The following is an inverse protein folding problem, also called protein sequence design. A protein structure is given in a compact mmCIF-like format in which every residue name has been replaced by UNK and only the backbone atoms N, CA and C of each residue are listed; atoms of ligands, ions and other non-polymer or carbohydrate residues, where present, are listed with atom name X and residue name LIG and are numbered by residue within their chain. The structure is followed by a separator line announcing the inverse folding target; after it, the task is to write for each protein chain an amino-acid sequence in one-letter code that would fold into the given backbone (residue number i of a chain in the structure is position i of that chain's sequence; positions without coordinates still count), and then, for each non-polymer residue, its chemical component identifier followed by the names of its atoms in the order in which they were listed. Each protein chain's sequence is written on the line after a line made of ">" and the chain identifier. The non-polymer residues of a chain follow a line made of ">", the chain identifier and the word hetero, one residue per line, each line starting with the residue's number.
data_IF_263475521455
#
_entry.id   IF_263475521455
#
_cell.length_a   1.000
_cell.length_b   1.000
_cell.length_c   1.000
_cell.angle_alpha   90.00
_cell.angle_beta   90.00
_cell.angle_gamma   90.00
#
_symmetry.space_group_name_H-M   'P 1'
#
loop_
_entity.id
_entity.type
_entity.pdbx_description
1 polymer ?
#
# COMPACT_ATOMS: atom_id res chain seq x y z
N UNK A 1 -13.02 -6.47 -17.98
CA UNK A 1 -13.38 -5.48 -18.25
C UNK A 1 -12.89 -5.13 -16.45
N UNK A 2 -11.80 -4.69 -16.52
CA UNK A 2 -11.28 -4.51 -14.78
C UNK A 2 -11.69 -3.16 -14.19
N UNK A 3 -11.21 -3.58 -12.71
CA UNK A 3 -11.89 -2.72 -12.12
C UNK A 3 -10.70 -1.73 -11.84
N UNK A 4 -11.14 -0.49 -12.86
CA UNK A 4 -10.26 1.13 -12.95
C UNK A 4 -10.50 1.15 -11.67
N UNK A 5 -10.16 1.04 -10.43
CA UNK A 5 -10.12 1.48 -8.85
C UNK A 5 -8.93 2.57 -8.76
N UNK A 6 -9.32 3.88 -9.41
CA UNK A 6 -8.96 4.99 -8.94
C UNK A 6 -7.38 4.75 -8.11
N UNK A 7 -6.37 4.31 -8.12
CA UNK A 7 -4.85 4.57 -7.52
C UNK A 7 -4.29 6.21 -7.67
N UNK A 8 -5.31 7.13 -9.10
CA UNK A 8 -4.76 8.71 -9.07
C UNK A 8 -4.71 9.32 -7.10
N UNK A 9 -5.36 8.90 -6.55
CA UNK A 9 -6.03 9.15 -5.61
C UNK A 9 -5.29 9.67 -3.97
N UNK A 10 -5.27 8.21 -3.45
CA UNK A 10 -4.14 8.28 -1.95
C UNK A 10 -3.13 8.89 -1.64
N UNK A 11 -2.14 9.61 -2.64
CA UNK A 11 -0.98 10.47 -2.25
C UNK A 11 -1.20 12.19 -2.51
N UNK A 12 -2.68 11.76 -2.94
CA UNK A 12 -3.29 13.72 -3.11
C UNK A 12 -4.33 14.26 -2.18
N UNK A 13 -5.11 13.04 -1.50
CA UNK A 13 -5.68 13.89 -0.81
C UNK A 13 -5.63 13.33 1.03
N UNK A 14 -4.98 15.10 1.47
CA UNK A 14 -4.63 15.26 3.06
C UNK A 14 -5.94 16.30 3.02
N UNK A 15 -6.54 16.06 4.11
CA UNK A 15 -7.53 16.79 4.91
C UNK A 15 -8.86 17.20 4.31
N UNK A 16 -9.86 16.52 5.04
CA UNK A 16 -11.65 17.04 5.80
C UNK A 16 -11.91 17.86 4.49
N UNK A 17 -13.38 17.54 4.24
CA UNK A 17 -14.40 17.93 5.01
C UNK A 17 -15.87 18.04 3.76
N UNK A 18 -16.91 17.71 4.79
CA UNK A 18 -17.81 16.84 4.32
C UNK A 18 -19.00 16.31 3.08
N UNK A 19 -19.91 15.60 2.75
CA UNK A 19 -20.33 15.76 1.73
C UNK A 19 -21.83 16.10 1.44
N UNK A 20 -22.41 16.81 1.02
CA UNK A 20 -23.53 17.05 0.47
C UNK A 20 -24.77 16.65 -0.64
N UNK A 21 -25.75 16.46 -0.78
CA UNK A 21 -26.65 15.39 -1.14
C UNK A 21 -26.79 16.09 -2.85
N UNK A 22 -27.29 15.28 -3.37
CA UNK A 22 -27.72 15.32 -4.45
C UNK A 22 -29.06 15.69 -4.75
N UNK A 23 -29.64 16.86 -4.85
CA UNK A 23 -30.71 16.73 -5.75
C UNK A 23 -31.19 16.80 -7.50
N UNK A 24 -31.74 15.65 -7.83
CA UNK A 24 -32.22 15.57 -9.75
C UNK A 24 -33.11 16.49 -9.68
N UNK A 25 -33.23 16.99 -11.29
CA UNK A 25 -33.72 17.15 -11.95
C UNK A 25 -33.31 17.50 -13.59
N UNK A 26 -33.82 16.54 -14.35
CA UNK A 26 -33.55 16.77 -16.27
C UNK A 26 -34.73 17.72 -16.97
N UNK A 27 -33.77 18.41 -18.02
CA UNK A 27 -34.76 18.58 -19.24
C UNK A 27 -33.89 18.82 -20.32
N UNK A 28 -34.54 18.59 -21.35
CA UNK A 28 -33.60 18.55 -22.55
C UNK A 28 -34.05 19.85 -23.49
N UNK A 29 -33.38 20.77 -23.87
CA UNK A 29 -33.99 22.02 -25.07
C UNK A 29 -32.46 21.79 -25.50
N UNK A 30 -33.14 22.22 -27.08
CA UNK A 30 -32.17 22.80 -28.38
C UNK A 30 -30.98 23.25 -28.33
N UNK A 31 -30.41 23.08 -29.57
CA UNK A 31 -28.88 23.41 -30.21
C UNK A 31 -28.78 25.05 -30.15
N UNK A 32 -27.80 25.49 -29.47
CA UNK A 32 -27.30 26.56 -29.99
C UNK A 32 -25.67 26.32 -29.74
N UNK A 33 -24.58 27.26 -31.23
CA UNK A 33 -23.41 26.73 -31.58
C UNK A 33 -22.48 27.55 -29.82
N UNK A 34 -21.79 26.31 -29.55
CA UNK A 34 -20.89 26.94 -27.81
C UNK A 34 -20.06 27.73 -28.45
N UNK A 35 -20.28 28.86 -28.04
CA UNK A 35 -19.36 29.99 -27.69
C UNK A 35 -18.30 29.67 -26.87
N UNK A 36 -17.06 28.85 -27.18
CA UNK A 36 -15.96 29.56 -26.11
C UNK A 36 -16.21 30.17 -24.89
N UNK A 37 -15.94 29.72 -24.03
CA UNK A 37 -16.25 30.27 -22.59
C UNK A 37 -14.66 30.86 -22.29
N UNK A 38 -14.45 32.18 -22.81
CA UNK A 38 -13.29 32.46 -22.47
C UNK A 38 -13.59 32.39 -20.79
N UNK A 39 -12.48 31.65 -20.50
CA UNK A 39 -11.83 31.25 -19.07
C UNK A 39 -11.87 32.81 -18.29
N UNK A 40 -12.64 32.65 -17.63
CA UNK A 40 -12.75 33.90 -16.90
C UNK A 40 -11.15 34.85 -16.63
N UNK A 41 -10.73 35.61 -16.52
CA UNK A 41 -9.88 36.14 -16.07
C UNK A 41 -9.71 36.30 -14.71
N UNK A 42 -9.15 35.59 -13.58
CA UNK A 42 -8.55 35.84 -12.37
C UNK A 42 -8.36 37.05 -12.47
N UNK A 43 -9.03 38.26 -11.70
CA UNK A 43 -8.56 39.02 -11.08
C UNK A 43 -7.22 38.85 -10.31
N UNK A 44 -6.18 38.54 -10.00
CA UNK A 44 -5.24 38.35 -9.28
C UNK A 44 -4.80 39.97 -8.34
N UNK A 45 -4.83 40.17 -7.26
CA UNK A 45 -4.67 41.21 -6.59
C UNK A 45 -3.30 41.79 -6.49
N UNK A 46 -3.11 42.52 -6.86
CA UNK A 46 -0.92 42.72 -7.11
C UNK A 46 -0.59 43.08 -5.29
N UNK A 47 -0.08 41.52 -5.13
CA UNK A 47 0.45 42.07 -3.60
C UNK A 47 1.74 43.11 -3.21
N UNK A 48 2.47 42.83 -4.48
CA UNK A 48 3.70 43.69 -4.53
C UNK A 48 3.19 45.41 -4.52
N UNK A 49 2.31 45.64 -5.85
CA UNK A 49 1.96 46.91 -5.56
C UNK A 49 1.27 47.23 -4.13
N UNK A 50 0.66 46.11 -3.66
CA UNK A 50 -0.11 46.82 -1.68
C UNK A 50 0.62 47.01 -0.90
N UNK A 51 2.18 46.21 -1.02
CA UNK A 51 2.97 46.38 0.35
C UNK A 51 3.91 47.59 -0.41
N UNK A 52 3.78 48.36 -1.85
CA UNK A 52 4.53 48.96 -2.13
C UNK A 52 6.06 48.66 -2.57
N UNK A 53 6.31 47.78 -2.94
CA UNK A 53 7.43 46.92 -2.99
C UNK A 53 7.58 46.25 -4.43
N UNK A 54 9.19 46.41 -5.20
CA UNK A 54 9.08 45.82 -6.52
C UNK A 54 9.17 44.26 -6.22
N UNK A 55 8.90 43.71 -7.29
CA UNK A 55 8.55 42.30 -7.57
C UNK A 55 10.11 41.37 -7.43
N UNK A 56 11.41 42.33 -7.17
CA UNK A 56 12.51 41.77 -6.93
C UNK A 56 13.10 41.64 -5.55
N UNK A 57 12.01 42.11 -4.62
CA UNK A 57 11.88 42.70 -3.63
C UNK A 57 12.89 41.55 -2.52
N UNK A 58 13.87 41.88 -1.64
CA UNK A 58 14.30 40.87 -0.63
C UNK A 58 13.41 40.43 0.54
N UNK A 59 13.33 39.79 1.80
CA UNK A 59 13.05 39.29 3.01
C UNK A 59 12.93 40.84 3.78
N UNK A 60 14.49 41.40 3.76
CA UNK A 60 14.17 42.57 4.54
C UNK A 60 13.79 43.77 4.02
N UNK A 61 13.53 44.00 2.53
CA UNK A 61 13.03 44.97 1.91
C UNK A 61 11.24 44.58 2.11
N UNK A 62 10.21 43.29 2.10
CA UNK A 62 9.24 42.64 2.68
C UNK A 62 8.84 43.18 3.49
N UNK A 63 9.77 42.50 4.87
CA UNK A 63 9.56 43.00 6.15
C UNK A 63 9.45 44.80 6.63
N UNK A 64 10.16 45.41 6.10
CA UNK A 64 10.35 46.84 6.56
C UNK A 64 8.73 47.32 5.79
N UNK A 65 8.51 47.06 4.71
CA UNK A 65 7.53 47.21 4.01
C UNK A 65 5.89 47.04 4.76
N UNK A 66 6.30 45.90 5.06
CA UNK A 66 4.90 45.32 6.10
C UNK A 66 4.91 46.50 6.65
N UNK A 67 5.77 46.53 7.90
CA UNK A 67 5.83 47.38 9.02
C UNK A 67 5.30 49.08 8.88
N UNK A 68 5.65 49.01 7.54
CA UNK A 68 5.35 50.45 7.55
C UNK A 68 3.81 50.29 6.86
N UNK A 69 3.27 49.71 6.34
CA UNK A 69 2.11 49.68 5.70
C UNK A 69 1.17 49.40 7.22
N UNK A 70 1.49 48.54 8.43
CA UNK A 70 0.78 48.09 9.35
C UNK A 70 0.67 49.24 10.06
N UNK A 71 1.71 50.16 9.98
CA UNK A 71 1.16 51.36 10.82
C UNK A 71 0.48 52.59 9.93
N UNK A 72 0.03 52.55 8.72
CA UNK A 72 -0.24 53.22 8.07
C UNK A 72 -1.59 52.91 7.78
N UNK A 73 -2.27 51.61 7.88
CA UNK A 73 -3.47 50.98 8.32
C UNK A 73 -3.61 49.84 9.30
N UNK A 74 -3.31 50.76 10.66
CA UNK A 74 -3.95 49.99 11.74
C UNK A 74 -4.71 48.83 11.49
N UNK A 75 -5.09 47.85 12.67
CA UNK A 75 -5.92 46.75 12.83
C UNK A 75 -7.44 47.26 12.86
N UNK A 76 -7.58 48.68 14.41
CA UNK A 76 -8.33 49.47 14.77
C UNK A 76 -8.80 50.30 13.95
N UNK A 77 -8.00 50.77 13.12
CA UNK A 77 -9.07 51.84 11.94
C UNK A 77 -9.23 51.32 10.37
N UNK A 78 -8.40 50.47 10.55
CA UNK A 78 -8.40 49.89 8.89
C UNK A 78 -8.30 48.12 8.86
N UNK A 79 -9.27 47.80 8.90
CA UNK A 79 -9.45 46.11 9.91
C UNK A 79 -9.37 45.53 8.08
N UNK A 80 -9.87 45.94 6.88
CA UNK A 80 -9.45 45.32 5.97
C UNK A 80 -8.66 45.95 5.17
N UNK A 81 -7.93 46.89 4.94
CA UNK A 81 -6.85 47.36 4.33
C UNK A 81 -5.57 46.24 5.03
N UNK A 82 -5.79 46.69 6.26
CA UNK A 82 -4.78 45.47 7.53
C UNK A 82 -5.01 43.74 6.86
N UNK A 83 -6.03 43.32 6.65
CA UNK A 83 -5.94 42.29 6.63
C UNK A 83 -5.27 41.33 5.44
N UNK A 84 -5.64 42.28 4.03
CA UNK A 84 -5.02 42.02 2.60
C UNK A 84 -3.56 42.49 2.83
N UNK A 85 -3.05 43.72 3.42
CA UNK A 85 -1.57 43.83 3.63
C UNK A 85 -0.57 42.65 4.11
N UNK A 86 -1.34 41.78 5.36
CA UNK A 86 -1.15 40.76 5.88
C UNK A 86 -0.83 39.58 4.92
N UNK A 87 -1.91 39.45 4.48
CA UNK A 87 -2.10 38.16 3.35
C UNK A 87 -0.83 38.43 1.90
N UNK A 88 -0.88 39.92 1.89
CA UNK A 88 0.02 39.65 0.98
C UNK A 88 1.79 39.87 1.28
N UNK A 89 1.74 40.10 2.44
CA UNK A 89 3.34 40.05 2.95
C UNK A 89 2.96 38.30 3.16
N UNK A 90 2.17 37.46 3.75
CA UNK A 90 2.39 36.08 4.66
C UNK A 90 2.42 35.29 3.34
N UNK A 91 1.93 35.95 2.13
CA UNK A 91 1.79 34.83 0.56
C UNK A 91 3.82 35.41 0.03
N UNK A 92 4.39 36.79 0.57
CA UNK A 92 5.56 37.09 -0.37
C UNK A 92 6.47 36.15 0.85
N UNK A 93 6.33 36.32 2.26
CA UNK A 93 7.31 36.13 2.70
C UNK A 93 8.08 34.15 2.61
N UNK A 94 7.00 33.75 1.68
CA UNK A 94 7.16 31.96 2.12
C UNK A 94 7.59 31.85 0.58
N UNK A 95 8.47 31.47 0.47
CA UNK A 95 9.42 31.26 -0.81
C UNK A 95 8.55 30.33 -2.22
N UNK A 96 7.54 29.41 -1.40
CA UNK A 96 7.07 28.48 -2.55
C UNK A 96 5.53 29.19 -2.93
N UNK A 97 5.10 29.89 -1.93
CA UNK A 97 3.71 30.62 -2.22
C UNK A 97 4.05 31.86 -3.06
N UNK A 98 5.04 32.47 -3.03
CA UNK A 98 5.87 33.35 -3.69
C UNK A 98 5.86 33.22 -4.96
N UNK A 99 6.33 31.55 -5.11
CA UNK A 99 6.68 30.91 -6.16
C UNK A 99 4.99 30.93 -7.15
N UNK A 100 4.38 30.58 -6.30
CA UNK A 100 2.68 30.15 -6.98
C UNK A 100 2.22 31.25 -7.59
N UNK A 101 2.48 32.27 -6.79
CA UNK A 101 1.72 33.76 -6.54
C UNK A 101 1.98 34.27 -7.90
N UNK A 102 3.77 34.50 -7.96
CA UNK A 102 4.06 35.00 -9.30
C UNK A 102 3.70 34.31 -10.22
N UNK A 103 3.60 32.74 -10.43
CA UNK A 103 3.14 32.17 -11.24
C UNK A 103 1.43 32.43 -11.54
N UNK A 104 0.68 32.50 -10.59
CA UNK A 104 -0.52 32.85 -11.11
C UNK A 104 -0.91 34.10 -11.45
N UNK A 105 -0.04 35.24 -10.55
CA UNK A 105 -0.14 36.80 -11.73
C UNK A 105 0.39 36.57 -13.04
N UNK A 106 1.30 35.81 -13.27
CA UNK A 106 1.77 35.84 -14.96
C UNK A 106 0.86 35.15 -15.50
N UNK A 107 0.10 33.67 -15.26
CA UNK A 107 -0.32 32.96 -16.06
C UNK A 107 -2.03 33.23 -15.72
N UNK A 108 -2.29 33.43 -15.06
CA UNK A 108 -3.78 33.67 -14.54
C UNK A 108 -4.26 32.47 -14.48
N UNK A 109 -3.65 31.16 -14.43
CA UNK A 109 -3.78 30.21 -13.06
C UNK A 109 -2.29 29.52 -12.54
N UNK A 110 -2.89 28.58 -11.76
CA UNK A 110 -1.41 27.45 -11.11
C UNK A 110 -1.43 26.01 -11.65
N UNK A 111 -0.18 26.12 -11.47
CA UNK A 111 0.10 24.39 -12.03
C UNK A 111 -1.03 23.46 -11.01
N UNK A 112 -0.62 24.20 -9.67
CA UNK A 112 -1.94 23.18 -9.21
C UNK A 112 -3.48 23.01 -9.66
N UNK A 113 -3.94 24.13 -10.18
CA UNK A 113 -5.10 23.96 -10.59
C UNK A 113 -4.82 23.49 -12.30
N UNK A 114 -4.26 23.07 -12.62
CA UNK A 114 -4.18 22.54 -14.06
C UNK A 114 -3.92 21.48 -14.03
N UNK A 115 -3.27 20.71 -12.83
CA UNK A 115 -3.18 19.09 -11.96
C UNK A 115 -4.27 19.07 -12.11
N UNK A 116 -4.95 19.58 -10.87
CA UNK A 116 -6.34 19.32 -10.93
C UNK A 116 -7.64 19.09 -11.47
N UNK A 117 -7.38 20.13 -12.46
CA UNK A 117 -8.04 20.03 -14.08
C UNK A 117 -7.83 18.86 -14.82
N UNK A 118 -6.80 18.11 -14.93
CA UNK A 118 -6.28 17.15 -15.46
C UNK A 118 -6.53 16.22 -15.08
N UNK A 119 -6.49 16.01 -13.31
CA UNK A 119 -7.01 14.58 -12.66
C UNK A 119 -8.44 14.20 -12.46
N UNK A 120 -9.33 15.65 -12.86
CA UNK A 120 -10.65 15.57 -13.15
C UNK A 120 -11.58 14.78 -14.08
N UNK A 121 -10.70 14.39 -15.13
CA UNK A 121 -10.86 13.71 -16.64
C UNK A 121 -10.79 12.77 -16.32
N UNK A 122 -12.14 12.10 -16.44
CA UNK A 122 -12.22 10.46 -16.42
C UNK A 122 -11.26 9.88 -17.36
N UNK A 123 -10.87 10.13 -18.92
CA UNK A 123 -9.86 9.48 -19.68
C UNK A 123 -8.82 10.19 -19.83
N UNK A 124 -7.76 9.82 -19.74
CA UNK A 124 -6.40 10.63 -20.78
C UNK A 124 -6.55 11.06 -22.18
N UNK A 125 -6.79 11.33 -22.19
CA UNK A 125 -6.91 12.41 -23.86
C UNK A 125 -6.09 13.26 -23.97
N UNK A 126 -6.16 14.10 -25.25
CA UNK A 126 -5.39 15.15 -26.01
C UNK A 126 -5.28 16.24 -24.74
N UNK A 127 -6.40 16.91 -24.74
CA UNK A 127 -7.01 17.85 -23.58
C UNK A 127 -6.20 17.51 -22.34
N UNK A 128 -6.03 16.49 -21.41
CA UNK A 128 -5.15 16.33 -20.21
C UNK A 128 -3.68 16.45 -20.84
N UNK A 129 -2.99 15.92 -21.57
CA UNK A 129 -1.80 16.13 -22.03
C UNK A 129 -1.64 17.60 -22.05
N UNK A 130 -2.79 18.32 -22.78
CA UNK A 130 -2.14 20.21 -23.04
C UNK A 130 -2.47 20.47 -21.65
N UNK A 131 -2.75 19.93 -21.12
CA UNK A 131 -3.33 20.33 -19.11
C UNK A 131 -1.69 20.38 -18.74
N UNK A 132 -1.40 19.37 -18.73
CA UNK A 132 0.09 18.88 -17.96
C UNK A 132 1.32 19.47 -18.60
N UNK A 133 1.23 19.48 -20.30
CA UNK A 133 2.19 20.30 -21.23
C UNK A 133 2.43 21.67 -20.40
N UNK A 134 1.14 22.45 -20.89
CA UNK A 134 1.21 23.90 -19.72
C UNK A 134 1.78 23.81 -18.49
N UNK A 135 1.33 22.74 -17.53
CA UNK A 135 1.89 22.86 -16.11
C UNK A 135 3.50 22.75 -16.41
N UNK A 136 3.99 22.07 -16.50
CA UNK A 136 5.88 21.98 -17.26
C UNK A 136 5.90 23.22 -17.84
N UNK A 137 4.62 23.66 -18.56
CA UNK A 137 5.81 25.33 -19.39
C UNK A 137 5.91 26.54 -18.62
N UNK A 138 4.52 26.39 -17.16
CA UNK A 138 4.86 27.47 -15.81
C UNK A 138 6.31 27.04 -14.96
N UNK A 139 6.06 25.77 -15.08
CA UNK A 139 7.16 25.24 -13.54
C UNK A 139 7.88 24.09 -14.09
N UNK A 140 8.95 24.15 -15.33
CA UNK A 140 9.48 23.54 -16.00
C UNK A 140 10.36 22.13 -14.53
N UNK A 141 10.50 22.82 -13.40
CA UNK A 141 10.92 21.64 -12.24
C UNK A 141 10.06 21.30 -11.71
N UNK A 142 8.45 21.53 -11.74
CA UNK A 142 7.77 20.73 -10.82
C UNK A 142 7.60 19.29 -10.99
N UNK A 143 8.24 18.48 -10.07
CA UNK A 143 7.96 16.57 -10.02
C UNK A 143 6.16 16.40 -9.98
N UNK A 144 5.38 17.07 -9.60
CA UNK A 144 4.53 16.70 -9.43
C UNK A 144 3.81 16.82 -11.38
N UNK A 145 3.93 17.41 -11.83
CA UNK A 145 3.19 17.74 -13.43
C UNK A 145 4.38 16.98 -14.19
N UNK A 146 5.63 17.22 -13.92
CA UNK A 146 6.31 15.94 -14.70
C UNK A 146 5.87 14.46 -14.65
N UNK A 147 5.57 13.84 -13.87
CA UNK A 147 4.95 12.78 -13.19
C UNK A 147 3.91 12.44 -14.21
N UNK A 148 2.81 13.23 -14.06
CA UNK A 148 1.72 12.97 -14.25
C UNK A 148 1.72 13.05 -16.31
N UNK A 149 2.85 14.15 -16.35
CA UNK A 149 2.47 14.29 -17.94
C UNK A 149 3.43 12.90 -18.26
N UNK A 150 4.50 12.14 -17.71
CA UNK A 150 5.17 11.37 -17.87
C UNK A 150 3.99 9.71 -17.96
N UNK A 151 2.97 9.28 -17.16
CA UNK A 151 1.95 8.61 -16.84
C UNK A 151 1.58 8.97 -18.18
N UNK A 152 0.90 9.90 -18.26
CA UNK A 152 -0.19 10.08 -19.57
C UNK A 152 0.68 10.16 -20.95
N UNK A 153 1.89 10.24 -20.64
CA UNK A 153 2.43 9.76 -21.98
C UNK A 153 2.25 8.25 -22.19
N UNK A 154 2.94 7.22 -21.38
CA UNK A 154 2.92 5.80 -21.34
C UNK A 154 1.29 5.42 -21.31
N UNK A 155 0.73 6.51 -20.79
CA UNK A 155 -1.12 5.56 -21.20
C UNK A 155 -1.34 5.98 -22.19
N UNK A 156 -0.83 6.86 -22.58
CA UNK A 156 -1.13 7.27 -24.69
C UNK A 156 0.24 6.57 -25.60
N UNK A 157 0.52 5.43 -25.30
CA UNK A 157 1.72 5.03 -26.19
C UNK A 157 3.06 5.72 -27.00
N UNK A 158 3.39 6.72 -25.85
CA UNK A 158 4.41 7.84 -26.00
C UNK A 158 5.31 7.48 -25.21
N UNK A 159 6.10 6.43 -25.50
CA UNK A 159 7.19 5.65 -24.37
C UNK A 159 8.43 7.36 -24.53
N UNK A 160 8.54 7.69 -25.77
CA UNK A 160 10.29 8.41 -25.74
C UNK A 160 9.66 9.63 -25.00
N UNK A 161 8.96 10.34 -25.12
CA UNK A 161 8.68 11.21 -24.59
C UNK A 161 8.02 11.48 -22.33
N UNK A 162 7.75 10.20 -22.44
CA UNK A 162 7.36 9.59 -21.34
C UNK A 162 8.98 9.90 -20.63
N UNK A 163 9.65 9.06 -21.05
CA UNK A 163 11.48 8.94 -20.81
C UNK A 163 11.78 9.73 -20.60
N UNK A 164 11.50 10.95 -21.18
CA UNK A 164 11.98 12.59 -21.36
C UNK A 164 11.93 13.14 -20.38
N UNK A 165 10.46 13.21 -19.74
CA UNK A 165 9.82 13.56 -18.31
C UNK A 165 10.92 13.21 -17.10
N UNK A 166 11.59 11.66 -17.30
CA UNK A 166 12.16 11.08 -16.38
C UNK A 166 13.46 11.01 -16.22
N UNK A 167 14.09 11.82 -17.66
CA UNK A 167 15.37 11.52 -17.37
C UNK A 167 15.81 13.40 -16.92
N UNK A 168 14.40 14.25 -17.45
CA UNK A 168 14.70 15.61 -17.03
C UNK A 168 14.24 15.48 -15.26
N UNK A 169 13.55 14.62 -14.85
CA UNK A 169 14.06 14.95 -13.01
C UNK A 169 15.01 14.27 -12.88
N UNK A 170 15.32 12.89 -13.46
CA UNK A 170 16.87 12.39 -13.11
C UNK A 170 18.14 13.40 -12.89
N UNK A 171 18.33 14.56 -14.38
CA UNK A 171 19.39 15.35 -14.12
C UNK A 171 19.46 16.54 -12.74
N UNK A 172 18.62 16.89 -12.39
CA UNK A 172 18.31 17.66 -11.30
C UNK A 172 18.13 16.92 -9.85
N UNK A 173 17.76 15.70 -9.71
CA UNK A 173 17.76 14.90 -8.74
C UNK A 173 19.52 14.43 -7.89
N UNK A 174 18.88 14.75 -6.14
CA UNK A 174 20.41 14.57 -5.98
C UNK A 174 20.21 12.81 -5.54
N UNK A 175 21.70 12.22 -5.36
CA UNK A 175 21.65 11.37 -5.23
C UNK A 175 20.97 10.31 -4.58
N UNK A 176 20.40 10.74 -3.23
CA UNK A 176 20.03 9.64 -2.58
C UNK A 176 18.52 9.95 -3.06
N UNK A 177 18.18 10.68 -3.55
CA UNK A 177 16.45 10.75 -4.19
C UNK A 177 16.14 9.60 -6.20
N UNK A 178 17.77 9.49 -6.33
CA UNK A 178 17.49 8.75 -7.71
C UNK A 178 16.77 7.67 -7.38
N UNK A 179 16.90 6.59 -6.16
CA UNK A 179 16.32 5.44 -6.08
C UNK A 179 14.42 5.31 -6.42
N UNK A 180 14.13 6.41 -5.30
CA UNK A 180 12.87 6.31 -5.49
C UNK A 180 12.34 7.00 -6.49
N UNK A 181 12.74 7.97 -7.22
CA UNK A 181 12.46 8.31 -8.50
C UNK A 181 12.63 7.56 -9.83
N UNK A 182 13.43 6.10 -9.45
CA UNK A 182 13.40 5.28 -10.77
C UNK A 182 12.48 4.27 -10.08
N UNK A 183 11.85 3.78 -8.94
CA UNK A 183 10.77 3.21 -8.33
C UNK A 183 9.61 3.91 -9.08
N UNK A 184 9.22 5.10 -8.95
CA UNK A 184 8.39 5.67 -9.53
C UNK A 184 7.84 5.35 -10.70
N UNK A 185 9.13 5.48 -11.58
CA UNK A 185 9.14 5.25 -13.13
C UNK A 185 8.62 3.69 -13.52
N UNK A 186 8.87 2.42 -12.64
CA UNK A 186 8.76 1.56 -12.80
C UNK A 186 7.40 1.18 -12.26
N UNK A 187 6.77 1.70 -11.73
CA UNK A 187 5.31 1.64 -10.98
C UNK A 187 4.59 2.35 -12.10
N UNK A 188 5.00 3.23 -12.71
CA UNK A 188 4.45 4.12 -14.22
C UNK A 188 4.14 3.32 -15.15
N UNK A 189 5.22 2.11 -15.01
CA UNK A 189 4.96 1.10 -16.20
C UNK A 189 4.07 -0.13 -15.95
N UNK A 190 4.32 -0.48 -14.46
CA UNK A 190 3.03 -1.48 -14.33
C UNK A 190 2.29 -0.98 -14.16
N UNK A 191 1.63 0.12 -13.50
CA UNK A 191 0.30 0.90 -13.69
C UNK A 191 -0.21 1.10 -14.95
N UNK A 192 0.53 1.23 -15.86
CA UNK A 192 0.07 0.99 -17.42
C UNK A 192 0.42 0.18 -18.26
N UNK A 193 0.83 -0.80 -17.75
CA UNK A 193 0.37 -2.37 -17.98
C UNK A 193 2.04 -2.43 -19.05
N UNK A 194 3.07 -1.87 -19.13
CA UNK A 194 4.35 -1.53 -19.83
C UNK A 194 4.72 -2.69 -19.89
N UNK A 195 4.50 -4.14 -19.35
CA UNK A 195 4.98 -5.19 -19.35
C UNK A 195 6.67 -5.53 -19.04
N UNK A 196 6.86 -5.29 -20.78
CA UNK A 196 8.64 -5.80 -21.48
C UNK A 196 9.38 -4.71 -20.41
N UNK A 197 8.77 -3.43 -20.24
CA UNK A 197 9.77 -2.01 -20.32
C UNK A 197 9.52 -2.25 -18.65
N UNK A 198 8.59 -2.36 -18.05
CA UNK A 198 8.30 -2.73 -16.63
C UNK A 198 9.63 -3.79 -15.65
N UNK A 199 9.21 -4.73 -16.81
CA UNK A 199 10.58 -5.95 -16.31
C UNK A 199 11.92 -5.42 -16.41
N UNK A 200 12.35 -4.88 -17.59
CA UNK A 200 13.86 -4.19 -18.04
C UNK A 200 14.54 -3.33 -16.76
N UNK A 201 13.51 -1.88 -16.59
CA UNK A 201 13.21 -1.63 -15.89
C UNK A 201 13.87 -1.84 -14.32
N UNK A 202 12.97 -2.69 -13.50
CA UNK A 202 13.12 -3.14 -12.58
C UNK A 202 14.34 -4.09 -12.60
N UNK A 203 14.55 -4.39 -13.49
CA UNK A 203 15.99 -5.37 -13.45
C UNK A 203 17.30 -4.82 -13.23
N UNK A 204 17.70 -3.34 -14.42
CA UNK A 204 18.29 -2.31 -14.03
C UNK A 204 18.29 -1.58 -12.36
N UNK A 205 17.12 -1.74 -11.97
CA UNK A 205 16.93 -1.14 -10.51
C UNK A 205 17.70 -2.08 -9.60
N UNK A 206 17.57 -2.95 -9.77
CA UNK A 206 17.87 -4.22 -8.81
C UNK A 206 19.40 -4.64 -9.16
N UNK A 207 19.92 -4.11 -10.37
CA UNK A 207 21.61 -3.85 -10.24
C UNK A 207 22.42 -3.32 -10.06
N UNK A 208 21.86 -1.75 -10.38
CA UNK A 208 22.06 -0.50 -10.01
C UNK A 208 21.96 0.25 -8.19
N UNK A 209 21.16 -0.27 -7.49
CA UNK A 209 20.75 -0.03 -6.65
C UNK A 209 20.12 -1.14 -5.11
N UNK A 210 20.83 -2.28 -5.13
CA UNK A 210 20.79 -3.50 -4.65
C UNK A 210 20.47 -3.05 -3.26
N UNK A 211 20.50 -2.71 -2.59
CA UNK A 211 20.05 -1.82 -1.15
C UNK A 211 18.97 -0.83 -1.46
N UNK A 212 18.22 -0.26 -2.21
CA UNK A 212 17.20 0.06 -2.20
C UNK A 212 15.77 -0.84 -2.69
N UNK A 213 16.11 -1.74 -3.43
CA UNK A 213 15.43 -2.82 -3.35
C UNK A 213 14.26 -3.09 -2.59
N UNK A 214 14.55 -3.31 -1.33
CA UNK A 214 13.73 -3.31 0.03
C UNK A 214 12.45 -2.54 -0.18
N UNK A 215 13.40 -1.38 -0.30
CA UNK A 215 11.93 0.05 0.32
C UNK A 215 11.49 -0.11 -1.40
N UNK A 216 11.52 -0.91 -2.15
CA UNK A 216 10.66 -0.82 -3.83
C UNK A 216 10.24 -2.34 -3.83
N UNK A 217 10.14 -2.69 -3.02
CA UNK A 217 9.81 -4.39 -2.94
C UNK A 217 8.96 -4.52 -4.06
N UNK A 218 7.50 -4.06 -3.15
CA UNK A 218 6.06 -4.27 -4.20
C UNK A 218 6.34 -3.67 -5.87
N UNK A 219 6.68 -2.50 -5.72
CA UNK A 219 6.95 -2.42 -7.28
C UNK A 219 7.66 -3.54 -8.27
N UNK A 220 8.93 -4.11 -7.49
CA UNK A 220 9.26 -4.47 -8.32
C UNK A 220 8.99 -6.19 -8.40
N UNK A 221 8.25 -6.43 -7.28
CA UNK A 221 7.44 -7.78 -7.21
C UNK A 221 6.79 -7.75 -8.34
N UNK A 222 5.47 -6.72 -8.40
CA UNK A 222 4.73 -6.59 -8.95
C UNK A 222 5.15 -6.43 -10.28
N UNK A 223 6.09 -5.63 -11.20
CA UNK A 223 6.72 -5.93 -12.67
C UNK A 223 6.86 -6.99 -12.26
N UNK A 224 7.60 -7.76 -11.91
CA UNK A 224 8.43 -9.34 -12.42
C UNK A 224 6.55 -10.24 -12.56
N UNK A 225 5.55 -10.21 -11.72
CA UNK A 225 3.92 -10.28 -11.57
C UNK A 225 3.96 -10.25 -13.18
N UNK A 226 3.48 -9.12 -13.09
CA UNK A 226 3.03 -8.73 -14.70
C UNK A 226 3.42 -9.39 -15.99
N UNK A 227 4.69 -9.69 -15.63
CA UNK A 227 5.70 -10.29 -16.53
C UNK A 227 5.33 -11.53 -16.68
N UNK A 228 5.02 -12.56 -15.56
CA UNK A 228 4.79 -13.97 -14.97
C UNK A 228 6.32 -14.34 -14.87
N UNK A 229 7.48 -13.93 -14.24
CA UNK A 229 8.75 -13.84 -14.32
C UNK A 229 9.34 -14.18 -12.70
N UNK A 230 8.65 -14.27 -11.72
CA UNK A 230 8.67 -14.59 -10.40
C UNK A 230 10.33 -14.88 -9.89
N UNK A 231 9.78 -16.37 -11.04
CA UNK A 231 10.74 -17.18 -10.69
C UNK A 231 12.23 -16.62 -11.22
N UNK A 232 12.30 -15.42 -12.00
CA UNK A 232 13.91 -15.19 -11.99
C UNK A 232 14.17 -14.20 -11.31
N UNK A 233 13.03 -13.34 -10.88
CA UNK A 233 13.12 -12.60 -9.30
C UNK A 233 13.71 -12.88 -8.00
N UNK A 234 12.99 -14.37 -8.05
CA UNK A 234 13.69 -15.10 -7.16
C UNK A 234 15.30 -15.67 -6.99
N UNK A 235 15.60 -16.10 -8.32
CA UNK A 235 16.96 -15.73 -8.31
C UNK A 235 18.29 -14.87 -9.06
N UNK A 236 17.55 -13.36 -9.10
CA UNK A 236 18.26 -12.46 -9.19
C UNK A 236 18.81 -11.84 -7.73
N UNK A 237 17.69 -11.96 -6.69
CA UNK A 237 18.27 -11.65 -5.50
C UNK A 237 19.09 -13.13 -5.04
N UNK A 238 19.00 -14.24 -4.88
CA UNK A 238 19.59 -15.28 -4.49
C UNK A 238 20.99 -14.67 -4.78
N UNK A 239 21.21 -14.16 -6.55
CA UNK A 239 22.29 -13.55 -6.92
C UNK A 239 22.91 -11.98 -6.04
N UNK A 240 22.08 -11.47 -5.98
CA UNK A 240 21.88 -9.90 -5.86
C UNK A 240 22.96 -10.05 -4.04
N UNK A 241 22.28 -10.90 -3.33
CA UNK A 241 22.77 -11.11 -1.88
C UNK A 241 24.33 -12.09 -1.65
N UNK A 242 24.70 -12.47 -2.86
CA UNK A 242 25.85 -13.13 -2.74
C UNK A 242 26.87 -12.16 -3.52
N UNK A 243 26.42 -10.91 -3.96
CA UNK A 243 27.65 -10.08 -4.96
C UNK A 243 27.26 -8.82 -4.07
N UNK A 244 26.97 -8.86 -2.30
CA UNK A 244 26.90 -8.05 -1.96
C UNK A 244 28.67 -8.22 -1.05
N UNK A 245 29.30 -6.63 -1.02
CA UNK A 245 30.52 -6.67 -0.64
C UNK A 245 30.18 -5.73 0.40
N UNK A 246 31.04 -6.18 1.38
CA UNK A 246 30.73 -5.40 3.14
C UNK A 246 29.02 -4.90 3.22
N UNK A 247 28.56 -6.55 4.19
CA UNK A 247 27.03 -6.36 4.11
C UNK A 247 26.92 -5.25 5.20
N UNK A 248 26.12 -4.39 5.27
CA UNK A 248 25.27 -3.55 6.30
C UNK A 248 23.87 -3.89 7.01
N UNK A 249 23.50 -3.74 7.87
CA UNK A 249 22.68 -4.41 9.24
C UNK A 249 21.03 -4.37 8.01
N UNK A 250 21.36 -3.81 7.28
CA UNK A 250 20.17 -2.95 7.06
C UNK A 250 19.53 -3.92 5.51
N UNK A 251 20.35 -4.64 5.30
CA UNK A 251 20.83 -5.75 4.28
C UNK A 251 19.89 -6.89 4.52
N UNK A 252 19.86 -7.29 5.88
CA UNK A 252 18.60 -8.06 6.44
C UNK A 252 16.95 -7.77 5.78
N UNK A 253 16.93 -7.03 4.62
CA UNK A 253 15.66 -6.64 4.33
C UNK A 253 15.86 -7.70 2.92
N UNK A 254 16.81 -7.85 2.72
CA UNK A 254 17.15 -8.38 1.11
C UNK A 254 16.82 -9.75 1.10
N UNK A 255 17.15 -10.16 2.75
CA UNK A 255 16.79 -12.03 3.45
C UNK A 255 15.57 -12.50 3.71
N UNK A 256 15.01 -10.88 3.94
CA UNK A 256 12.95 -11.24 4.36
C UNK A 256 12.63 -11.36 3.39
N UNK A 257 13.08 -10.51 1.77
CA UNK A 257 12.01 -10.15 0.73
C UNK A 257 12.42 -11.68 -0.38
N UNK A 258 13.48 -12.35 0.10
CA UNK A 258 14.14 -13.68 -0.46
C UNK A 258 12.85 -14.91 0.34
N UNK A 259 12.98 -14.64 1.24
CA UNK A 259 12.37 -15.66 2.01
C UNK A 259 10.95 -15.55 1.48
N UNK A 260 9.94 -14.14 1.60
CA UNK A 260 8.67 -14.29 1.31
C UNK A 260 8.62 -14.55 0.10
N UNK A 261 9.07 -14.35 -1.12
CA UNK A 261 9.22 -14.95 -2.36
C UNK A 261 9.14 -16.36 -2.33
N UNK A 262 10.33 -16.98 -1.67
CA UNK A 262 10.59 -18.38 -1.87
C UNK A 262 9.38 -18.92 -1.31
N UNK A 263 8.26 -18.83 -0.58
CA UNK A 263 7.67 -19.20 0.25
C UNK A 263 5.85 -19.11 -0.72
N UNK A 264 5.78 -17.76 -1.34
CA UNK A 264 4.87 -17.01 -1.89
C UNK A 264 4.96 -17.86 -3.45
N UNK A 265 5.87 -18.52 -3.90
CA UNK A 265 6.02 -19.50 -4.91
C UNK A 265 5.86 -21.18 -5.14
N UNK A 266 5.93 -21.67 -3.60
CA UNK A 266 5.79 -22.69 -2.73
C UNK A 266 7.05 -23.43 -3.03
N UNK A 267 8.03 -22.80 -2.98
CA UNK A 267 9.55 -23.21 -3.15
C UNK A 267 10.28 -23.74 -2.03
N UNK A 268 9.80 -24.53 -1.43
CA UNK A 268 10.31 -25.13 0.08
C UNK A 268 11.82 -25.05 0.24
N UNK A 269 12.95 -25.79 -1.01
CA UNK A 269 13.73 -25.90 -0.80
C UNK A 269 14.50 -24.15 -0.64
N UNK A 270 14.17 -23.82 -1.66
CA UNK A 270 14.56 -21.99 -1.77
C UNK A 270 14.28 -21.16 -0.31
N UNK A 271 13.20 -21.69 0.01
CA UNK A 271 12.88 -21.10 1.40
C UNK A 271 14.18 -21.34 2.56
N UNK A 272 14.29 -22.68 2.32
CA UNK A 272 15.43 -23.26 4.07
C UNK A 272 16.42 -22.59 3.26
N UNK A 273 17.32 -22.22 2.19
CA UNK A 273 18.18 -21.77 1.73
C UNK A 273 18.49 -20.32 2.13
N UNK A 274 16.99 -19.47 1.74
CA UNK A 274 17.06 -18.23 1.88
C UNK A 274 17.08 -18.06 3.54
N UNK A 275 16.70 -18.57 4.54
CA UNK A 275 16.57 -18.66 6.14
C UNK A 275 17.97 -19.24 6.10
N UNK A 276 18.53 -20.24 5.75
CA UNK A 276 20.12 -20.59 6.40
C UNK A 276 21.06 -19.78 6.29
N UNK A 277 20.93 -18.61 4.76
CA UNK A 277 21.53 -17.64 4.41
C UNK A 277 21.54 -16.53 5.36
N UNK A 278 19.85 -15.69 5.81
CA UNK A 278 19.54 -14.93 6.94
C UNK A 278 20.42 -15.20 8.40
N UNK A 279 20.14 -16.70 8.47
CA UNK A 279 20.87 -17.00 9.88
C UNK A 279 22.72 -16.65 9.89
N UNK A 280 23.16 -17.09 9.15
CA UNK A 280 24.66 -16.55 8.69
C UNK A 280 24.66 -15.29 8.56
N UNK A 281 24.13 -14.53 7.89
CA UNK A 281 24.37 -13.39 8.01
C UNK A 281 23.38 -12.60 9.39
N UNK A 282 22.99 -13.25 10.06
CA UNK A 282 22.61 -12.13 11.38
C UNK A 282 23.76 -12.34 12.44
N UNK A 283 24.56 -13.52 11.82
CA UNK A 283 25.59 -13.88 13.16
C UNK A 283 26.70 -13.42 13.16
N UNK A 284 26.92 -12.58 11.50
CA UNK A 284 28.24 -11.73 11.80
C UNK A 284 28.19 -11.13 11.93
N UNK A 285 27.04 -10.46 12.67
CA UNK A 285 27.10 -9.27 13.39
C UNK A 285 27.45 -9.32 15.03
N UNK A 286 28.58 -9.26 15.31
CA UNK A 286 28.94 -9.21 16.60
C UNK A 286 28.42 -8.23 17.82
N UNK A 287 27.94 -6.73 17.24
CA UNK A 287 27.38 -5.74 18.36
C UNK A 287 26.23 -5.74 18.61
N UNK A 288 25.68 -5.39 19.65
CA UNK A 288 24.66 -5.40 20.03
C UNK A 288 23.23 -4.37 19.88
N UNK A 289 24.20 -3.26 19.08
CA UNK A 289 23.21 -2.52 18.32
C UNK A 289 22.72 -3.27 16.91
N UNK A 290 23.58 -3.37 15.99
CA UNK A 290 23.40 -4.70 14.99
C UNK A 290 21.98 -5.40 15.09
N UNK A 291 22.54 -6.28 16.57
CA UNK A 291 21.42 -7.20 16.36
C UNK A 291 20.09 -6.68 16.74
N UNK A 292 20.31 -5.66 18.09
CA UNK A 292 18.55 -4.83 18.07
C UNK A 292 18.35 -4.08 17.34
N UNK A 293 18.76 -3.92 15.73
CA UNK A 293 18.22 -3.21 14.95
C UNK A 293 17.43 -4.54 14.46
N UNK A 294 17.93 -5.62 13.46
CA UNK A 294 17.55 -6.73 13.12
C UNK A 294 16.19 -7.47 13.95
N UNK A 295 16.67 -7.53 15.47
CA UNK A 295 15.13 -7.43 15.68
C UNK A 295 14.01 -6.81 16.00
N UNK A 296 14.62 -5.61 15.87
CA UNK A 296 13.66 -4.37 15.57
C UNK A 296 12.63 -4.39 14.31
N UNK A 297 13.78 -4.70 12.72
CA UNK A 297 12.92 -4.52 11.83
C UNK A 297 12.36 -5.92 11.71
N UNK A 298 13.00 -7.30 11.74
CA UNK A 298 12.17 -8.29 11.80
C UNK A 298 10.62 -8.28 12.71
N UNK A 299 10.78 -7.48 13.75
CA UNK A 299 10.06 -7.47 14.89
C UNK A 299 8.83 -6.69 13.73
N UNK A 300 8.66 -5.51 13.22
CA UNK A 300 8.19 -4.73 12.32
C UNK A 300 7.46 -5.68 11.23
N UNK A 301 8.44 -5.80 10.44
CA UNK A 301 7.71 -7.13 9.59
C UNK A 301 6.76 -7.88 9.47
N UNK A 302 7.30 -9.17 11.08
CA UNK A 302 6.66 -10.04 11.09
C UNK A 302 4.95 -9.68 11.16
N UNK A 303 4.63 -8.45 11.55
CA UNK A 303 3.14 -7.90 12.10
C UNK A 303 2.41 -7.96 10.70
N UNK A 304 3.22 -7.31 9.54
CA UNK A 304 2.53 -7.31 8.39
C UNK A 304 2.39 -8.95 7.64
N UNK A 305 2.63 -9.57 7.76
CA UNK A 305 2.80 -11.36 7.70
C UNK A 305 1.55 -11.85 8.29
N UNK A 306 1.34 -11.40 9.71
CA UNK A 306 0.62 -12.05 10.94
C UNK A 306 -0.69 -11.29 10.44
N UNK A 307 -0.96 -10.08 10.24
CA UNK A 307 -2.21 -9.41 10.09
C UNK A 307 -3.28 -10.12 8.37
N UNK A 308 -2.18 -10.23 7.48
CA UNK A 308 -2.36 -11.45 6.19
C UNK A 308 -2.56 -12.83 6.67
N UNK A 309 -2.37 -13.55 7.98
CA UNK A 309 -2.44 -14.71 8.17
C UNK A 309 -1.65 -15.58 7.58
N UNK A 310 -0.31 -15.16 6.62
CA UNK A 310 0.89 -16.05 6.75
C UNK A 310 1.87 -16.17 7.80
N UNK A 311 1.32 -16.85 9.04
CA UNK A 311 1.57 -17.29 10.11
C UNK A 311 3.09 -18.42 9.64
N UNK A 312 3.22 -19.16 8.27
CA UNK A 312 4.56 -20.11 8.24
C UNK A 312 5.61 -18.88 8.22
N UNK A 313 5.40 -17.48 7.50
CA UNK A 313 6.93 -16.57 7.05
C UNK A 313 6.76 -15.79 8.50
N UNK A 314 5.78 -15.35 9.30
CA UNK A 314 5.37 -14.78 10.04
C UNK A 314 6.68 -15.63 11.36
N UNK A 315 6.60 -16.56 11.25
CA UNK A 315 7.23 -17.69 12.19
C UNK A 315 8.38 -17.67 12.02
N UNK A 316 8.89 -18.05 10.82
CA UNK A 316 10.46 -17.56 10.34
C UNK A 316 11.06 -16.84 10.71
N UNK A 317 10.69 -15.34 10.24
CA UNK A 317 10.86 -14.02 11.31
C UNK A 317 11.52 -14.14 12.12
N UNK A 318 10.37 -14.62 12.89
CA UNK A 318 10.43 -14.56 14.45
C UNK A 318 11.55 -15.12 15.24
N UNK A 319 11.89 -16.55 14.38
CA UNK A 319 12.34 -17.46 14.34
C UNK A 319 14.51 -16.83 13.97
N UNK A 320 14.05 -16.30 13.02
CA UNK A 320 15.33 -15.26 12.53
C UNK A 320 15.66 -14.00 13.53
N UNK A 321 14.21 -13.64 14.34
CA UNK A 321 15.11 -12.80 15.29
C UNK A 321 15.54 -13.03 16.75
N UNK A 322 14.94 -14.72 16.41
CA UNK A 322 15.48 -15.28 17.92
C UNK A 322 17.36 -15.63 17.76
N UNK A 323 17.89 -15.44 16.80
CA UNK A 323 18.85 -15.69 15.91
C UNK A 323 19.73 -14.54 16.51
N UNK A 324 18.95 -13.35 16.74
CA UNK A 324 19.84 -12.06 17.01
C UNK A 324 20.05 -11.92 18.37
N UNK A 325 18.99 -12.34 19.15
CA UNK A 325 18.58 -12.36 20.53
C UNK A 325 18.15 -13.98 21.14
N UNK A 326 18.57 -14.60 21.38
CA UNK A 326 18.40 -16.01 21.74
C UNK A 326 18.05 -16.12 23.17
N UNK A 327 17.74 -15.00 23.75
CA UNK A 327 17.37 -15.05 25.45
C UNK A 327 16.03 -14.02 25.37
N UNK A 328 15.44 -14.00 24.84
CA UNK A 328 14.61 -12.75 24.60
C UNK A 328 13.37 -13.73 25.16
N UNK A 329 12.42 -13.70 25.82
CA UNK A 329 11.39 -14.82 25.98
C UNK A 329 10.08 -14.30 25.75
N UNK A 330 9.83 -12.81 25.04
CA UNK A 330 8.69 -12.76 24.29
C UNK A 330 8.92 -13.48 23.18
N UNK A 331 9.73 -13.47 22.52
CA UNK A 331 10.35 -13.96 20.95
C UNK A 331 9.75 -15.67 20.78
N UNK A 332 10.25 -16.54 21.75
CA UNK A 332 10.12 -17.83 22.30
C UNK A 332 8.57 -18.10 22.26
N UNK A 333 8.39 -17.09 22.79
CA UNK A 333 6.80 -17.45 23.74
C UNK A 333 6.23 -17.47 22.10
N UNK A 334 6.37 -16.21 21.35
CA UNK A 334 5.56 -15.90 20.15
C UNK A 334 6.24 -16.77 19.20
N UNK A 335 7.00 -17.55 18.98
CA UNK A 335 7.85 -18.55 18.24
C UNK A 335 6.97 -19.78 18.35
N UNK A 336 6.80 -20.34 19.53
CA UNK A 336 5.70 -21.15 19.89
C UNK A 336 4.16 -20.98 19.44
N UNK A 337 3.89 -19.84 19.52
CA UNK A 337 2.09 -19.38 18.98
C UNK A 337 2.42 -19.50 17.95
N UNK A 338 2.82 -19.01 17.14
CA UNK A 338 3.34 -18.90 15.49
C UNK A 338 3.34 -20.44 14.91
N UNK A 339 4.13 -21.06 15.81
CA UNK A 339 3.84 -22.42 15.21
C UNK A 339 2.74 -23.10 15.45
N UNK A 340 1.78 -23.17 16.70
CA UNK A 340 0.71 -23.77 16.33
C UNK A 340 -0.39 -23.14 15.81
N UNK A 341 -0.30 -21.65 14.93
CA UNK A 341 -1.01 -21.10 14.12
C UNK A 341 -0.46 -21.53 12.83
N UNK A 342 0.81 -21.54 12.66
CA UNK A 342 1.00 -22.02 11.31
C UNK A 342 0.54 -23.36 10.67
N UNK A 343 0.47 -24.60 11.89
CA UNK A 343 0.01 -25.77 12.21
C UNK A 343 -1.29 -25.97 11.62
N UNK A 344 -2.16 -24.91 12.16
CA UNK A 344 -4.09 -24.76 12.06
C UNK A 344 -3.92 -24.28 10.60
N UNK A 345 -3.16 -23.53 9.90
CA UNK A 345 -3.57 -22.82 8.73
C UNK A 345 -3.40 -24.14 7.58
N UNK A 346 -2.42 -24.79 8.06
CA UNK A 346 -2.16 -25.75 7.21
C UNK A 346 -3.44 -27.17 7.34
N UNK A 347 -3.37 -27.32 8.08
CA UNK A 347 -5.21 -28.24 9.06
C UNK A 347 -6.34 -27.45 7.83
N UNK A 348 -6.04 -26.20 8.29
CA UNK A 348 -7.30 -25.68 7.26
C UNK A 348 -7.54 -25.79 5.64
N UNK A 349 -6.01 -25.82 5.34
CA UNK A 349 -6.20 -25.28 3.81
C UNK A 349 -6.79 -26.68 3.59
N UNK A 350 -5.84 -28.17 4.09
CA UNK A 350 -5.82 -29.52 3.83
C UNK A 350 -7.49 -30.03 4.52
N UNK A 351 -8.35 -29.46 5.32
CA UNK A 351 -9.55 -29.78 5.78
C UNK A 351 -10.84 -29.07 5.19
N UNK A 352 -10.30 -28.25 4.27
CA UNK A 352 -11.04 -27.21 3.51
C UNK A 352 -11.11 -27.74 1.95
N UNK A 353 -10.49 -28.65 1.47
CA UNK A 353 -10.07 -29.56 0.19
C UNK A 353 -10.83 -30.99 0.52
N UNK A 354 -10.93 -31.47 1.94
CA UNK A 354 -11.70 -32.68 2.48
C UNK A 354 -12.69 -33.22 2.21
N UNK A 355 -13.49 -33.62 1.08
CA UNK A 355 -14.63 -34.34 1.02
C UNK A 355 -15.43 -34.94 1.93
N UNK A 356 -14.39 -35.70 2.81
CA UNK A 356 -14.96 -36.42 3.70
C UNK A 356 -15.55 -36.04 4.80
N UNK A 357 -14.77 -34.59 4.93
CA UNK A 357 -15.00 -33.26 6.54
C UNK A 357 -16.39 -33.29 5.95
N UNK A 358 -17.37 -33.26 7.25
CA UNK A 358 -18.59 -32.86 6.95
C UNK A 358 -18.44 -31.25 6.87
N UNK A 359 -18.90 -30.64 5.78
CA UNK A 359 -18.30 -29.33 5.50
C UNK A 359 -18.98 -27.95 6.45
N UNK A 360 -20.12 -28.11 6.86
CA UNK A 360 -20.21 -27.33 8.10
C UNK A 360 -19.71 -27.33 9.39
N UNK A 361 -18.48 -28.94 9.64
CA UNK A 361 -17.71 -28.55 10.51
C UNK A 361 -16.42 -27.61 10.13
N UNK A 362 -15.97 -27.66 9.54
CA UNK A 362 -15.12 -26.89 8.41
C UNK A 362 -15.78 -25.29 8.79
N UNK A 363 -16.77 -25.12 8.64
CA UNK A 363 -17.25 -23.52 8.16
C UNK A 363 -17.39 -22.61 9.54
N UNK A 364 -17.77 -23.91 10.96
CA UNK A 364 -17.57 -23.20 11.98
C UNK A 364 -16.20 -23.03 12.24
N UNK A 365 -15.34 -23.92 12.05
CA UNK A 365 -13.78 -23.88 12.37
C UNK A 365 -13.51 -22.63 12.19
N UNK A 366 -13.46 -22.40 10.65
CA UNK A 366 -13.27 -21.20 10.08
C UNK A 366 -13.95 -19.84 10.35
N UNK A 367 -15.15 -19.90 11.13
CA UNK A 367 -15.46 -18.57 11.75
C UNK A 367 -15.37 -17.94 12.77
N UNK A 368 -14.78 -19.29 13.88
CA UNK A 368 -14.53 -19.07 15.02
C UNK A 368 -12.97 -18.45 14.45
N UNK A 369 -12.22 -18.93 14.03
CA UNK A 369 -10.92 -18.26 13.50
C UNK A 369 -10.92 -16.84 13.06
N UNK A 370 -11.51 -16.42 12.01
CA UNK A 370 -11.78 -15.15 11.74
C UNK A 370 -12.43 -14.08 12.74
N UNK A 371 -13.03 -14.61 13.88
CA UNK A 371 -13.80 -14.02 14.75
C UNK A 371 -12.71 -13.91 15.69
N UNK A 372 -11.46 -14.68 15.85
CA UNK A 372 -10.14 -14.42 16.77
C UNK A 372 -9.40 -13.95 16.30
N UNK A 373 -9.34 -13.48 15.00
CA UNK A 373 -8.28 -12.59 14.47
C UNK A 373 -8.69 -11.63 14.02
N UNK A 374 -9.54 -11.19 13.99
CA UNK A 374 -10.56 -10.06 13.58
C UNK A 374 -10.36 -9.79 11.82
N UNK A 375 -11.04 -11.06 10.89
CA UNK A 375 -10.14 -10.88 10.22
C UNK A 375 -11.79 -10.89 8.84
N UNK A 376 -12.59 -10.21 9.69
CA UNK A 376 -14.23 -10.30 9.30
C UNK A 376 -13.98 -9.16 8.75
N UNK A 377 -14.58 -8.85 7.33
CA UNK A 377 -14.92 -7.80 6.90
C UNK A 377 -16.73 -8.08 6.80
N UNK A 378 -17.24 -6.88 6.51
CA UNK A 378 -18.71 -6.95 6.65
C UNK A 378 -19.67 -8.10 5.40
N UNK A 379 -18.52 -8.21 4.12
CA UNK A 379 -19.18 -9.16 2.95
C UNK A 379 -18.99 -10.81 3.31
N UNK A 380 -17.86 -10.70 4.04
CA UNK A 380 -17.25 -12.33 4.58
C UNK A 380 -18.37 -13.28 5.58
N UNK A 381 -18.68 -11.60 6.45
CA UNK A 381 -19.80 -12.33 7.41
C UNK A 381 -21.16 -12.64 7.09
N UNK A 382 -21.72 -12.38 6.10
CA UNK A 382 -22.87 -12.34 5.20
C UNK A 382 -22.98 -14.16 4.56
N UNK A 383 -21.82 -14.33 4.00
CA UNK A 383 -21.37 -15.36 3.77
C UNK A 383 -21.32 -16.98 4.51
N UNK A 384 -20.64 -16.50 4.91
CA UNK A 384 -20.08 -17.25 6.59
C UNK A 384 -20.97 -17.79 7.24
N UNK A 385 -22.37 -16.76 8.08
CA UNK A 385 -23.27 -17.10 8.27
C UNK A 385 -23.99 -17.60 7.61
N UNK A 386 -24.54 -16.89 6.40
CA UNK A 386 -25.56 -17.69 5.30
C UNK A 386 -25.23 -19.18 5.27
N UNK A 387 -24.08 -19.52 5.02
CA UNK A 387 -23.73 -20.91 5.00
C UNK A 387 -23.89 -21.36 6.25
N UNK A 388 -23.67 -20.86 7.41
CA UNK A 388 -23.68 -21.79 8.37
C UNK A 388 -25.23 -21.96 8.98
N UNK A 389 -25.73 -21.06 8.41
CA UNK A 389 -27.43 -21.16 8.64
C UNK A 389 -28.48 -21.92 7.81
N UNK A 390 -28.06 -21.97 6.48
CA UNK A 390 -28.66 -23.18 5.42
C UNK A 390 -28.31 -24.77 5.65
N UNK A 391 -27.24 -25.11 6.53
CA UNK A 391 -27.16 -25.79 7.10
C UNK A 391 -28.07 -25.87 8.67
N UNK A 392 -28.68 -25.15 9.21
CA UNK A 392 -28.99 -25.36 10.44
C UNK A 392 -30.59 -25.82 10.46
N UNK A 393 -30.51 -27.22 9.80
CA UNK A 393 -31.55 -28.11 9.84
C UNK A 393 -31.62 -28.83 11.61
N UNK A 394 -32.32 -28.32 12.24
CA UNK A 394 -31.78 -29.59 13.68
C UNK A 394 -32.70 -30.60 13.93
N UNK A 395 -32.24 -31.39 12.55
CA UNK A 395 -32.41 -32.61 12.49
C UNK A 395 -31.89 -33.90 12.89
N UNK A 396 -32.46 -35.19 13.30
CA UNK A 396 -31.64 -36.12 13.73
C UNK A 396 -30.62 -36.51 12.74
N UNK A 397 -30.83 -36.68 11.74
CA UNK A 397 -29.61 -36.92 10.04
C UNK A 397 -28.92 -35.83 10.23
N UNK A 398 -28.75 -34.65 10.09
CA UNK A 398 -27.80 -33.67 10.54
C UNK A 398 -27.20 -33.88 11.66
N UNK A 399 -27.55 -33.83 13.19
CA UNK A 399 -27.07 -34.04 14.07
C UNK A 399 -25.78 -34.94 13.79
N UNK A 400 -26.41 -36.32 13.45
CA UNK A 400 -25.30 -37.35 13.62
C UNK A 400 -24.11 -37.20 12.35
N UNK A 401 -24.33 -36.48 11.60
CA UNK A 401 -23.61 -35.60 10.42
C UNK A 401 -22.71 -34.95 11.12
N UNK A 402 -23.15 -33.95 11.79
CA UNK A 402 -22.61 -33.16 12.11
C UNK A 402 -21.06 -33.57 13.53
N UNK A 403 -22.31 -34.55 14.08
CA UNK A 403 -20.94 -35.03 15.14
C UNK A 403 -20.17 -36.48 15.12
N UNK A 404 -20.58 -37.50 13.56
CA UNK A 404 -19.62 -37.43 12.79
C UNK A 404 -17.88 -37.08 12.46
N UNK A 405 -18.34 -35.76 11.64
CA UNK A 405 -18.00 -34.74 11.39
C UNK A 405 -16.84 -34.42 12.50
N UNK A 406 -16.91 -33.72 13.61
CA UNK A 406 -16.29 -33.53 14.68
C UNK A 406 -15.10 -34.65 15.37
N UNK A 407 -15.92 -35.94 15.10
CA UNK A 407 -14.86 -37.25 15.31
C UNK A 407 -13.99 -37.24 14.63
N UNK A 408 -14.36 -37.18 13.13
CA UNK A 408 -13.42 -37.08 12.67
C UNK A 408 -12.28 -36.08 11.82
N UNK A 409 -12.76 -34.84 12.13
CA UNK A 409 -11.94 -33.89 12.48
C UNK A 409 -10.64 -34.21 13.51
N UNK A 410 -11.17 -34.44 14.91
CA UNK A 410 -10.23 -34.77 15.89
C UNK A 410 -9.25 -36.02 15.26
N UNK A 411 -9.80 -36.95 14.64
CA UNK A 411 -8.50 -38.01 14.06
C UNK A 411 -7.42 -37.52 13.12
N UNK A 412 -8.18 -36.64 12.10
CA UNK A 412 -7.35 -36.20 10.88
C UNK A 412 -6.82 -34.96 10.98
N UNK A 413 -7.43 -34.14 11.71
CA UNK A 413 -6.37 -32.42 12.13
C UNK A 413 -7.09 -32.23 13.31
N UNK A 414 -6.07 -32.76 13.80
CA UNK A 414 -6.30 -32.80 15.12
C UNK A 414 -5.47 -31.68 15.77
N UNK A 415 -4.56 -30.36 15.35
CA UNK A 415 -4.43 -29.25 15.73
C UNK A 415 -5.61 -28.42 15.50
N UNK A 416 -5.92 -28.60 14.85
CA UNK A 416 -7.49 -27.60 14.46
C UNK A 416 -8.77 -28.02 15.59
N UNK A 417 -8.35 -29.15 15.88
CA UNK A 417 -9.31 -29.70 16.88
C UNK A 417 -9.17 -29.30 18.26
N UNK A 418 -7.54 -29.55 18.45
CA UNK A 418 -6.76 -28.75 19.51
C UNK A 418 -7.57 -27.77 20.13
N UNK A 419 -7.14 -26.65 18.72
CA UNK A 419 -7.31 -25.54 19.49
C UNK A 419 -8.44 -24.69 19.65
N UNK A 420 -9.80 -25.56 19.29
CA UNK A 420 -11.07 -25.11 19.39
C UNK A 420 -11.64 -26.39 20.26
N UNK A 421 -10.82 -27.20 21.11
CA UNK A 421 -11.56 -28.03 21.86
C UNK A 421 -12.28 -27.73 22.75
N UNK A 422 -12.82 -26.81 23.46
CA UNK A 422 -13.91 -26.61 24.20
C UNK A 422 -15.16 -26.77 23.54
N UNK A 423 -15.12 -25.70 22.73
CA UNK A 423 -16.12 -25.41 21.36
C UNK A 423 -16.43 -26.83 20.52
N UNK A 424 -15.83 -27.46 20.26
CA UNK A 424 -15.95 -28.87 19.87
C UNK A 424 -17.16 -29.60 20.94
N UNK A 425 -16.05 -29.96 21.92
CA UNK A 425 -16.78 -30.78 22.97
C UNK A 425 -17.86 -30.31 23.57
N UNK A 426 -18.58 -29.17 23.15
CA UNK A 426 -20.00 -28.20 23.45
C UNK A 426 -20.69 -28.59 22.61
N UNK A 427 -20.38 -28.50 21.45
CA UNK A 427 -20.98 -28.88 20.27
C UNK A 427 -21.70 -30.32 19.60
N UNK A 428 -20.38 -30.89 19.96
CA UNK A 428 -20.72 -32.87 20.35
C UNK A 428 -21.70 -32.82 21.36
N UNK A 429 -21.27 -32.75 21.99
CA UNK A 429 -22.70 -32.83 23.26
C UNK A 429 -24.05 -32.13 22.78
N UNK A 430 -24.54 -30.94 22.02
CA UNK A 430 -25.09 -30.42 21.82
C UNK A 430 -25.95 -31.54 20.66
N UNK A 431 -25.13 -31.87 19.44
CA UNK A 431 -25.71 -32.76 18.75
C UNK A 431 -25.96 -34.07 18.74
N UNK A 432 -25.20 -34.75 19.73
CA UNK A 432 -25.67 -36.07 20.30
C UNK A 432 -26.84 -36.08 21.55
N UNK A 433 -27.36 -35.19 21.82
CA UNK A 433 -28.23 -34.79 23.01
C UNK A 433 -29.60 -35.77 22.79
N UNK A 434 -30.29 -35.89 21.46
CA UNK A 434 -31.22 -37.15 21.60
C UNK A 434 -30.69 -38.15 20.48
N UNK A 435 -29.48 -38.36 20.61
CA UNK A 435 -29.15 -39.73 20.29
C UNK A 435 -28.84 -41.08 20.65
N UNK A 436 -29.93 -42.17 20.55
CA UNK A 436 -30.12 -43.44 21.13
C UNK A 436 -28.37 -43.51 21.51
N UNK A 437 -28.73 -45.16 21.91
CA UNK A 437 -26.78 -45.94 22.24
C UNK A 437 -26.63 -45.97 21.24
N UNK A 438 -26.96 -46.93 20.27
CA UNK A 438 -26.66 -47.56 19.19
C UNK A 438 -25.81 -46.59 17.89
N UNK A 439 -26.74 -45.51 17.69
CA UNK A 439 -26.40 -44.25 17.15
C UNK A 439 -24.93 -43.12 17.76
N UNK A 440 -24.69 -43.11 18.94
CA UNK A 440 -23.48 -42.55 19.44
C UNK A 440 -22.42 -43.90 19.49
N UNK A 441 -22.75 -45.22 19.02
CA UNK A 441 -21.97 -45.80 18.79
C UNK A 441 -21.26 -46.21 17.64
N UNK A 442 -21.63 -45.85 16.67
CA UNK A 442 -21.58 -45.90 15.14
C UNK A 442 -20.87 -44.58 14.72
N UNK A 443 -20.73 -43.42 15.50
CA UNK A 443 -20.15 -42.22 15.36
C UNK A 443 -18.67 -42.59 15.83
N UNK A 444 -18.61 -43.45 16.09
CA UNK A 444 -16.92 -44.15 16.71
C UNK A 444 -16.02 -44.59 15.83
N UNK A 445 -16.23 -44.68 14.58
CA UNK A 445 -15.58 -45.45 13.61
C UNK A 445 -14.23 -44.55 12.89
#
# INVERSE_FOLDING_TARGET
>A
MAKQESLFFDELAGADEPAEQSGQAKTKAAGRPRRRRKKANREVEDYYALLGVDAAADMPALKRAYIAKTKEFPPETHPEEFQKIRVAYDVLRDPERRKEYDILRQYGETVEDLLREATSKPTINRNTINLLKRAVDIDPDNRKARSALAFAYFATDRPQEAYGQFYHMRRRARPDELPKLWCDLVAMLVQTNRTAEALAEAKRFLATYPRAAAAAWDTLLEAYELAGREQELLADIEQLIRELTEPVVEDIALYSAWLSLAEALDQPAKAAKAEGAARKFIKSFGDATARSYIVDYLRQEYQDFYDNTDFAIAKRLVDLALVADKNNAELKQLSQRLQLLSGIGKEFERASSDDRLFSPVILDAMRWFHEEFDLLTDFKDSLLTMASEQYLSDTPMFNELYAAGIVYLKKKYPCLYRYYQERWQELFKQKTAGLNRDERRSLRL
#
